data_IF_082711131830
#
_entry.id   IF_082711131830
#
_cell.length_a   1.000
_cell.length_b   1.000
_cell.length_c   1.000
_cell.angle_alpha   90.00
_cell.angle_beta   90.00
_cell.angle_gamma   90.00
#
_symmetry.space_group_name_H-M   'P 1'
#
loop_
_entity.id
_entity.type
_entity.pdbx_description
1 polymer ?
#
# COMPACT_ATOMS: atom_id res chain seq x y z
N UNK A 1 4.09 -11.21 37.77
CA UNK A 1 5.03 -11.39 36.60
C UNK A 1 6.39 -11.70 37.42
N UNK A 2 6.61 -12.82 37.07
CA UNK A 2 8.13 -13.28 37.30
C UNK A 2 8.94 -12.88 36.10
N UNK A 3 9.62 -12.06 36.81
CA UNK A 3 11.04 -11.56 35.81
C UNK A 3 11.84 -12.36 35.78
N UNK A 4 11.39 -13.71 35.70
CA UNK A 4 12.58 -15.02 35.19
C UNK A 4 12.78 -15.48 33.28
N UNK A 5 14.01 -15.06 33.07
CA UNK A 5 14.69 -16.00 31.87
C UNK A 5 14.33 -16.63 32.12
N UNK A 6 12.87 -17.41 30.74
CA UNK A 6 13.17 -18.93 30.83
C UNK A 6 13.68 -19.38 29.29
N UNK A 7 13.98 -20.63 29.13
CA UNK A 7 14.47 -20.94 27.65
C UNK A 7 13.37 -21.09 26.56
N UNK A 8 13.46 -20.79 25.70
CA UNK A 8 12.12 -20.65 24.63
C UNK A 8 11.61 -22.88 24.85
N UNK A 9 12.49 -23.36 24.59
CA UNK A 9 11.60 -24.91 24.53
C UNK A 9 10.47 -24.72 26.25
N UNK A 10 10.72 -24.15 26.40
CA UNK A 10 9.36 -24.38 28.10
C UNK A 10 8.41 -23.53 27.73
N UNK A 11 8.59 -22.14 27.07
CA UNK A 11 7.22 -21.62 25.81
C UNK A 11 6.85 -22.18 25.53
N UNK A 12 7.05 -23.70 24.98
CA UNK A 12 5.95 -24.18 24.01
C UNK A 12 4.98 -24.56 24.10
N UNK A 13 3.52 -24.09 23.62
CA UNK A 13 2.02 -23.23 23.76
C UNK A 13 1.21 -24.76 23.03
N UNK A 14 1.44 -26.03 23.00
CA UNK A 14 1.12 -27.11 22.28
C UNK A 14 -0.07 -27.22 21.50
N UNK A 15 -0.34 -25.83 20.63
CA UNK A 15 -1.04 -25.60 19.25
C UNK A 15 -0.14 -25.74 18.44
N UNK A 16 -0.16 -27.10 17.72
CA UNK A 16 0.60 -27.54 16.26
C UNK A 16 -0.19 -27.56 15.06
N UNK A 17 -2.20 -28.18 15.39
CA UNK A 17 -3.00 -27.94 14.58
C UNK A 17 -4.03 -27.03 13.97
N UNK A 18 -4.41 -26.66 13.25
CA UNK A 18 -5.29 -26.40 13.24
C UNK A 18 -7.02 -26.98 13.25
N UNK A 19 -7.25 -28.02 13.15
CA UNK A 19 -8.43 -29.17 13.83
C UNK A 19 -8.66 -28.68 15.25
N UNK A 20 -10.29 -28.01 15.07
CA UNK A 20 -10.98 -27.78 16.51
C UNK A 20 -11.26 -28.65 17.06
N UNK A 21 -11.22 -30.42 17.06
CA UNK A 21 -11.19 -31.45 17.65
C UNK A 21 -10.05 -31.88 18.51
N UNK A 22 -9.24 -32.03 17.61
CA UNK A 22 -7.35 -32.20 18.36
C UNK A 22 -6.90 -31.34 19.34
N UNK A 23 -7.30 -29.69 19.60
CA UNK A 23 -7.00 -28.69 20.29
C UNK A 23 -7.04 -29.10 21.57
N UNK A 24 -5.96 -29.28 22.28
CA UNK A 24 -5.83 -29.09 24.06
C UNK A 24 -6.33 -28.01 24.65
N UNK A 25 -6.03 -27.63 25.55
CA UNK A 25 -6.21 -26.47 26.65
C UNK A 25 -5.55 -25.18 25.86
N UNK A 26 -6.20 -24.35 25.45
CA UNK A 26 -5.48 -22.99 24.64
C UNK A 26 -4.54 -21.95 25.92
N UNK A 27 -3.57 -22.45 26.23
CA UNK A 27 -2.16 -22.37 27.28
C UNK A 27 -1.76 -20.89 26.90
N UNK A 28 -2.20 -20.22 25.69
CA UNK A 28 -1.79 -19.13 25.34
C UNK A 28 -2.53 -18.06 27.19
N UNK A 29 -1.76 -18.68 28.14
CA UNK A 29 -1.75 -17.33 29.19
C UNK A 29 -1.01 -16.26 29.44
N UNK A 30 0.02 -16.11 28.09
CA UNK A 30 0.62 -14.91 27.42
C UNK A 30 0.06 -14.44 26.50
N UNK A 31 -0.81 -14.48 25.84
CA UNK A 31 -1.23 -13.48 24.71
C UNK A 31 -2.21 -12.85 25.81
N UNK A 32 -1.88 -11.28 25.26
CA UNK A 32 -2.70 -10.31 25.99
C UNK A 32 -4.17 -10.65 25.15
N UNK A 33 -4.97 -9.87 25.44
CA UNK A 33 -6.02 -9.17 24.85
C UNK A 33 -6.02 -8.34 23.62
N UNK A 34 -6.71 -8.18 22.40
CA UNK A 34 -6.05 -7.36 21.23
C UNK A 34 -6.21 -6.20 21.83
N UNK A 35 -5.93 -5.25 22.01
CA UNK A 35 -5.83 -3.62 22.42
C UNK A 35 -6.69 -2.72 21.48
N UNK A 36 -6.18 -3.23 20.21
CA UNK A 36 -7.02 -2.51 19.04
C UNK A 36 -7.51 -3.44 17.71
N UNK A 37 -8.43 -2.68 17.11
CA UNK A 37 -8.34 -3.05 15.64
C UNK A 37 -7.45 -2.49 15.08
N UNK A 38 -6.62 -3.66 14.67
CA UNK A 38 -5.53 -3.01 13.31
C UNK A 38 -5.62 -2.24 12.40
N UNK A 39 -4.74 -1.74 11.93
CA UNK A 39 -5.12 -0.32 10.78
C UNK A 39 -5.38 -1.10 9.68
N UNK A 40 -6.56 -0.76 8.77
CA UNK A 40 -7.25 -1.06 7.72
C UNK A 40 -6.57 -0.10 6.85
N UNK A 41 -6.25 -0.13 5.81
CA UNK A 41 -5.52 0.32 4.40
C UNK A 41 -6.27 0.10 3.64
N UNK A 42 -7.28 1.22 3.21
CA UNK A 42 -8.02 0.66 2.18
C UNK A 42 -8.12 1.91 1.00
N UNK A 43 -7.50 1.11 -0.10
CA UNK A 43 -7.24 1.77 -1.17
C UNK A 43 -8.31 2.75 -2.25
N UNK A 44 -8.83 3.84 -1.23
CA UNK A 44 -9.16 4.92 -2.14
C UNK A 44 -8.80 5.13 -3.38
N UNK A 45 -9.84 5.74 -4.57
CA UNK A 45 -8.45 6.01 -5.91
C UNK A 45 -8.36 7.47 -5.54
N UNK A 46 -6.90 7.74 -5.00
CA UNK A 46 -6.33 8.97 -4.43
C UNK A 46 -6.02 9.79 -5.50
N UNK A 47 -5.32 9.61 -6.64
CA UNK A 47 -4.70 10.19 -7.76
C UNK A 47 -5.70 9.79 -9.20
N UNK A 48 -6.02 10.95 -9.26
CA UNK A 48 -6.26 11.59 -10.79
C UNK A 48 -5.36 10.74 -12.41
N UNK A 49 -4.12 11.34 -12.23
CA UNK A 49 -3.44 10.79 -13.12
C UNK A 49 -2.38 9.43 -12.64
N UNK A 50 -2.60 8.44 -13.68
CA UNK A 50 -1.64 7.15 -13.66
C UNK A 50 -0.80 7.49 -14.23
N UNK A 51 0.32 6.26 -14.37
CA UNK A 51 2.10 6.05 -15.02
C UNK A 51 1.53 5.57 -16.54
N UNK A 52 1.75 6.32 -16.87
CA UNK A 52 1.03 5.91 -18.72
C UNK A 52 0.32 6.86 -19.85
N UNK A 53 -0.55 8.23 -18.52
CA UNK A 53 -1.34 9.17 -18.78
C UNK A 53 -0.50 10.16 -20.01
N UNK A 54 -0.81 11.10 -20.84
CA UNK A 54 -0.65 11.66 -21.81
C UNK A 54 -1.20 13.48 -21.01
N UNK A 55 -0.20 14.23 -20.73
CA UNK A 55 -0.75 15.68 -20.33
C UNK A 55 0.01 16.24 -20.71
N UNK A 56 -0.51 17.91 -21.24
CA UNK A 56 -0.25 18.71 -21.71
C UNK A 56 0.13 19.78 -20.60
N UNK A 57 1.71 20.52 -20.56
CA UNK A 57 2.09 21.21 -19.54
C UNK A 57 3.15 22.20 -20.34
N UNK A 58 2.90 23.46 -20.16
CA UNK A 58 3.80 24.12 -20.73
C UNK A 58 3.74 24.47 -22.21
N UNK A 59 2.55 24.06 -23.01
CA UNK A 59 2.90 23.66 -24.23
C UNK A 59 3.06 22.44 -25.15
N UNK A 60 4.09 21.74 -24.42
CA UNK A 60 4.54 20.59 -24.47
C UNK A 60 3.36 19.37 -24.12
N UNK A 61 3.30 18.16 -24.68
CA UNK A 61 3.21 17.37 -24.14
C UNK A 61 4.15 15.97 -23.90
N UNK A 62 3.30 15.75 -22.45
CA UNK A 62 4.42 14.15 -21.77
C UNK A 62 3.82 13.66 -21.20
N UNK A 63 4.30 12.53 -21.06
CA UNK A 63 4.39 11.03 -20.27
C UNK A 63 4.30 10.88 -18.53
N UNK A 64 2.98 11.18 -18.17
CA UNK A 64 3.18 10.66 -16.74
C UNK A 64 3.82 9.51 -16.17
N UNK A 65 4.73 10.01 -15.57
CA UNK A 65 5.51 8.62 -14.65
C UNK A 65 4.82 8.09 -13.41
N UNK A 66 3.77 9.25 -12.46
CA UNK A 66 3.27 9.31 -11.31
C UNK A 66 2.59 10.25 -10.70
N UNK A 67 1.96 10.55 -9.65
CA UNK A 67 1.58 11.33 -8.87
C UNK A 67 2.49 10.97 -7.46
N UNK A 68 2.92 12.61 -7.12
CA UNK A 68 3.48 12.65 -5.70
C UNK A 68 2.69 13.30 -4.51
N UNK A 69 3.35 13.61 -3.65
CA UNK A 69 2.50 14.79 -2.51
C UNK A 69 1.35 14.35 -2.44
N UNK A 70 0.95 13.47 -2.00
CA UNK A 70 -0.81 12.90 -2.32
C UNK A 70 -1.41 13.53 -3.16
N UNK A 71 -1.36 13.41 -4.31
CA UNK A 71 -1.87 14.19 -5.60
C UNK A 71 -1.94 15.37 -5.73
N UNK A 72 -1.09 16.04 -5.16
CA UNK A 72 -0.33 18.00 -5.24
C UNK A 72 0.47 17.83 -6.58
N UNK A 73 1.34 16.54 -6.60
CA UNK A 73 2.06 17.15 -7.76
C UNK A 73 2.70 15.48 -8.72
N UNK A 74 3.13 15.90 -9.76
CA UNK A 74 3.13 14.75 -11.35
C UNK A 74 4.34 14.99 -11.52
N UNK A 75 4.76 13.97 -11.99
CA UNK A 75 6.34 13.10 -12.16
C UNK A 75 6.01 13.06 -13.59
N UNK A 76 6.57 14.10 -14.29
CA UNK A 76 6.86 14.25 -16.04
C UNK A 76 8.12 13.08 -16.03
N UNK A 77 7.93 12.57 -17.09
CA UNK A 77 8.62 11.84 -18.11
C UNK A 77 10.02 12.87 -18.50
N UNK A 78 11.59 12.83 -18.58
CA UNK A 78 12.22 13.97 -18.87
C UNK A 78 12.57 14.93 -17.97
N UNK A 79 11.76 15.33 -16.72
CA UNK A 79 12.17 16.34 -15.93
C UNK A 79 12.35 15.69 -14.67
N UNK A 80 13.05 16.59 -14.24
CA UNK A 80 14.10 16.50 -12.83
C UNK A 80 12.49 16.74 -11.49
N UNK A 81 12.44 18.13 -12.09
CA UNK A 81 11.61 18.60 -11.05
C UNK A 81 10.15 18.17 -11.05
N UNK A 82 8.98 17.54 -10.01
CA UNK A 82 7.61 17.45 -10.29
C UNK A 82 6.61 18.76 -10.32
N UNK A 83 5.72 18.83 -11.38
CA UNK A 83 4.72 19.81 -11.68
C UNK A 83 3.57 19.37 -10.61
N UNK A 84 2.89 20.77 -10.29
CA UNK A 84 1.52 21.11 -9.81
C UNK A 84 0.80 20.20 -10.58
N UNK A 85 -0.66 19.60 -10.34
CA UNK A 85 -1.14 18.93 -10.79
C UNK A 85 -2.46 19.94 -11.34
N UNK A 86 -2.73 20.95 -10.65
CA UNK A 86 -3.60 22.47 -10.96
C UNK A 86 -2.97 22.95 -12.54
N UNK A 87 -1.93 22.80 -12.51
CA UNK A 87 -1.40 23.41 -14.39
C UNK A 87 -1.32 22.57 -15.27
N UNK A 88 -1.67 21.60 -15.16
CA UNK A 88 -1.61 20.17 -16.03
C UNK A 88 -2.79 19.98 -16.57
N UNK A 89 -2.78 19.90 -17.73
CA UNK A 89 -4.02 19.88 -18.65
C UNK A 89 -4.32 18.15 -19.22
N UNK A 90 -5.14 17.49 -18.66
CA UNK A 90 -5.20 16.21 -19.17
C UNK A 90 -5.56 16.00 -20.61
N UNK A 91 -4.69 15.09 -21.67
CA UNK A 91 -5.01 14.70 -23.21
C UNK A 91 -4.89 13.45 -23.30
N UNK A 92 -4.38 12.68 -22.72
CA UNK A 92 -5.62 11.11 -23.09
C UNK A 92 -4.91 10.40 -21.74
N UNK A 93 -5.80 9.54 -21.22
CA UNK A 93 -6.35 8.86 -20.39
C UNK A 93 -5.64 7.60 -20.79
N UNK A 94 -5.12 7.08 -20.22
CA UNK A 94 -4.91 5.50 -20.59
C UNK A 94 -4.89 4.23 -19.27
N UNK A 95 -5.85 4.78 -18.64
CA UNK A 95 -6.70 3.66 -17.47
C UNK A 95 -7.14 2.85 -18.63
N UNK A 96 -7.77 1.61 -18.20
CA UNK A 96 -7.95 0.09 -18.53
C UNK A 96 -6.83 -0.47 -19.46
N UNK A 97 -7.25 -1.61 -20.40
CA UNK A 97 -6.85 -1.92 -21.70
C UNK A 97 -6.84 -0.83 -22.81
N UNK A 98 -5.77 -0.70 -22.75
CA UNK A 98 -5.23 0.90 -23.50
C UNK A 98 -4.23 0.05 -24.88
N UNK A 99 -4.48 -0.35 -25.99
CA UNK A 99 -3.67 -0.87 -27.21
C UNK A 99 -2.57 0.80 -27.40
N UNK A 100 -1.54 -0.24 -27.42
CA UNK A 100 -0.41 0.68 -27.88
C UNK A 100 -0.21 0.84 -29.56
N UNK A 101 -0.99 1.36 -30.08
CA UNK A 101 -1.17 1.54 -31.43
C UNK A 101 0.83 2.08 -31.96
N UNK A 102 1.13 1.81 -32.13
CA UNK A 102 3.20 2.26 -32.53
C UNK A 102 3.30 3.18 -33.64
#
# INVERSE_FOLDING_TARGET
RSSEVVKAQVLHNGRRTRNRILNGENLRRHRGPKVSKGRVSIRRQRYAYQPGDLVRYEAQVYRVQGMGGYGRNLKLAGRAKEVKATLVSPLRWRKGICQQVR
#
